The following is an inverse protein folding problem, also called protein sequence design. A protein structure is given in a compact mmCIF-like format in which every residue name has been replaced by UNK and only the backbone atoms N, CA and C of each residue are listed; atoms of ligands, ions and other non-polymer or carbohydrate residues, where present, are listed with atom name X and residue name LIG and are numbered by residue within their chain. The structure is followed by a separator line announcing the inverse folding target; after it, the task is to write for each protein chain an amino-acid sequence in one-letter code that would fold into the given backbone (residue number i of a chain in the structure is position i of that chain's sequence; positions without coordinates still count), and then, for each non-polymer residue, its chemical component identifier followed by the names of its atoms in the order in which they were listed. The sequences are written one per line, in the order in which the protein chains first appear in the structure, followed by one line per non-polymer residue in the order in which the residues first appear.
data_IF_029739277549
#
_entry.id   IF_029739277549
#
_cell.length_a   1.000
_cell.length_b   1.000
_cell.length_c   1.000
_cell.angle_alpha   90.00
_cell.angle_beta   90.00
_cell.angle_gamma   90.00
#
_symmetry.space_group_name_H-M   'P 1'
#
loop_
_entity.id
_entity.type
_entity.pdbx_description
1 polymer ?
#
# COMPACT_ATOMS: atom_id res chain seq x y z
N UNK A 1 -7.78 -5.11 15.20
CA UNK A 1 -9.08 -5.29 14.88
C UNK A 1 -8.84 -3.79 13.38
N UNK A 2 -8.67 -4.19 12.51
CA UNK A 2 -7.87 -3.05 10.98
C UNK A 2 -8.90 -2.44 10.14
N UNK A 3 -8.96 -1.47 9.57
CA UNK A 3 -9.71 -1.25 8.78
C UNK A 3 -9.97 -2.04 7.44
N UNK A 4 -10.81 -2.37 6.71
CA UNK A 4 -11.13 -3.14 5.60
C UNK A 4 -11.13 -2.51 4.58
N UNK A 5 -9.82 -2.51 3.88
CA UNK A 5 -10.04 -1.60 2.27
C UNK A 5 -10.47 -2.34 1.00
N UNK A 6 -10.60 -3.55 1.18
CA UNK A 6 -11.18 -4.39 -0.24
C UNK A 6 -11.96 -4.34 -0.74
N UNK A 7 -11.92 -4.73 -2.26
CA UNK A 7 -12.49 -3.74 -3.21
C UNK A 7 -13.46 -1.94 -2.83
N UNK A 8 -12.83 -1.84 -1.75
CA UNK A 8 -13.38 0.06 -1.54
C UNK A 8 -12.90 1.07 -2.02
N UNK A 9 -13.21 1.93 -2.41
CA UNK A 9 -12.83 3.26 -2.65
C UNK A 9 -11.78 3.58 -1.58
N UNK A 10 -10.64 3.96 -1.28
CA UNK A 10 -9.65 4.29 -0.06
C UNK A 10 -8.82 5.13 -0.44
N UNK A 11 -8.27 5.69 0.49
CA UNK A 11 -7.24 7.02 0.54
C UNK A 11 -6.19 6.39 1.80
N UNK A 12 -4.82 6.19 1.04
CA UNK A 12 -4.03 6.45 2.45
C UNK A 12 -2.98 7.78 2.48
N UNK A 13 -3.33 8.73 3.12
CA UNK A 13 -2.36 9.82 3.74
C UNK A 13 -1.48 9.69 4.77
N UNK A 14 -0.41 10.32 4.20
CA UNK A 14 0.72 9.98 5.17
C UNK A 14 1.68 11.49 4.96
N UNK A 15 1.47 12.24 6.29
CA UNK A 15 2.31 13.18 6.44
C UNK A 15 3.60 12.84 6.99
N UNK A 16 4.72 13.26 6.43
CA UNK A 16 6.17 12.75 6.70
C UNK A 16 7.24 14.15 7.08
N UNK A 17 8.31 14.18 7.56
CA UNK A 17 9.42 14.87 7.50
C UNK A 17 10.68 13.71 7.04
N UNK A 18 11.31 14.65 5.93
CA UNK A 18 12.68 14.11 5.31
C UNK A 18 13.28 14.81 6.28
N UNK A 19 14.57 14.02 6.73
CA UNK A 19 15.84 14.74 7.05
C UNK A 19 16.84 15.68 5.87
N UNK A 20 16.86 17.08 6.65
CA UNK A 20 17.93 18.15 5.85
C UNK A 20 19.43 17.01 5.66
N UNK A 21 19.67 16.52 6.81
CA UNK A 21 20.97 15.64 6.94
C UNK A 21 20.70 14.20 6.72
N UNK A 22 20.20 13.91 5.72
CA UNK A 22 19.64 12.62 4.86
C UNK A 22 20.57 12.76 3.73
N UNK A 23 21.64 11.65 4.09
CA UNK A 23 23.04 11.59 3.09
C UNK A 23 22.64 10.91 1.79
N UNK A 24 21.14 10.29 1.62
CA UNK A 24 20.60 9.16 0.43
C UNK A 24 19.20 9.95 0.31
N UNK A 25 18.74 8.87 -1.08
CA UNK A 25 17.20 9.28 -0.89
C UNK A 25 16.44 8.89 0.19
N UNK A 26 15.08 9.16 0.68
CA UNK A 26 14.27 8.61 1.50
C UNK A 26 13.85 6.77 1.11
N UNK A 27 13.77 6.38 1.88
CA UNK A 27 13.71 4.68 1.57
C UNK A 27 12.47 4.21 2.51
N UNK A 28 11.92 2.65 2.52
CA UNK A 28 11.08 2.07 3.87
C UNK A 28 9.49 2.39 2.99
N UNK A 29 9.23 1.31 4.35
CA UNK A 29 7.32 1.11 4.72
C UNK A 29 6.89 2.07 4.88
N UNK A 30 6.11 2.63 4.22
CA UNK A 30 4.95 4.03 5.01
C UNK A 30 4.05 3.18 5.68
N UNK A 31 3.29 2.46 5.13
CA UNK A 31 2.34 1.22 5.11
C UNK A 31 2.44 0.04 4.53
N UNK A 32 1.73 -1.15 5.06
CA UNK A 32 1.90 -2.39 4.40
C UNK A 32 0.66 -3.15 4.91
N UNK A 33 0.44 -4.17 4.27
CA UNK A 33 -0.58 -5.36 4.72
C UNK A 33 0.02 -6.50 4.02
N UNK A 34 0.41 -7.37 4.29
CA UNK A 34 0.42 -8.77 3.57
C UNK A 34 1.66 -8.95 3.76
N UNK A 35 2.34 -9.76 2.64
CA UNK A 35 3.33 -10.58 2.52
C UNK A 35 3.55 -11.12 1.15
N UNK A 36 4.84 -11.29 0.54
CA UNK A 36 5.21 -12.25 -1.14
C UNK A 36 4.04 -12.58 -0.99
N UNK A 37 3.08 -13.70 -0.43
CA UNK A 37 2.18 -14.18 -0.55
C UNK A 37 1.07 -13.67 -1.42
N UNK A 38 1.11 -12.33 -0.85
CA UNK A 38 -0.33 -11.28 -1.47
C UNK A 38 -0.12 -10.05 -0.29
N UNK A 39 -0.92 -9.41 -0.83
CA UNK A 39 -0.98 -8.00 0.02
C UNK A 39 -0.93 -6.89 -1.00
N UNK A 40 -0.46 -5.29 0.08
CA UNK A 40 0.10 -4.13 -0.61
C UNK A 40 1.26 -3.48 0.17
N UNK A 41 1.91 -2.77 -0.41
CA UNK A 41 3.10 -1.79 0.26
C UNK A 41 2.90 -0.32 -0.44
N UNK A 42 2.73 0.61 0.73
CA UNK A 42 2.99 1.61 0.67
C UNK A 42 4.20 2.36 1.05
N UNK A 43 5.40 2.60 0.42
CA UNK A 43 6.94 2.51 0.59
C UNK A 43 7.63 3.78 -0.12
N UNK A 44 8.59 4.12 -0.05
CA UNK A 44 9.83 4.92 -0.84
C UNK A 44 11.07 4.11 -1.15
N UNK A 45 11.06 4.30 -2.21
CA UNK A 45 11.96 3.29 -2.78
C UNK A 45 13.00 4.48 -4.11
N UNK A 46 14.61 4.33 -3.60
CA UNK A 46 15.27 5.24 -4.30
C UNK A 46 14.59 6.73 -4.26
N UNK A 47 14.13 7.25 -3.32
CA UNK A 47 13.51 8.62 -2.93
C UNK A 47 11.90 8.67 -3.80
N UNK A 48 11.44 7.54 -4.44
CA UNK A 48 10.21 7.74 -5.29
C UNK A 48 8.86 7.24 -4.35
N UNK A 49 7.69 7.39 -4.14
CA UNK A 49 6.62 6.94 -3.67
C UNK A 49 5.88 5.95 -4.81
N UNK A 50 6.25 4.61 -4.40
CA UNK A 50 5.58 3.46 -4.89
C UNK A 50 4.13 2.67 -3.93
N UNK A 51 3.50 2.11 -4.67
CA UNK A 51 2.65 1.28 -4.79
C UNK A 51 3.07 0.30 -5.14
N UNK A 52 2.59 -1.33 -4.40
CA UNK A 52 2.97 -2.71 -4.80
C UNK A 52 1.42 -2.97 -4.45
N UNK A 53 0.91 -3.67 -5.35
CA UNK A 53 -0.15 -4.51 -5.17
C UNK A 53 0.62 -6.17 -5.76
N UNK A 54 0.29 -6.95 -4.71
CA UNK A 54 0.57 -8.11 -4.46
C UNK A 54 -1.13 -9.51 -4.51
N UNK A 55 -1.16 -9.57 -6.09
CA UNK A 55 -2.41 -10.57 -5.66
C UNK A 55 -1.72 -11.93 -5.71
N UNK A 56 -2.09 -12.86 -4.91
CA UNK A 56 -1.83 -13.86 -4.63
C UNK A 56 -0.32 -15.00 -4.94
N UNK A 57 0.84 -13.86 -4.95
CA UNK A 57 2.26 -14.09 -4.97
C UNK A 57 2.52 -14.29 -6.44
N UNK A 58 1.40 -14.01 -7.64
CA UNK A 58 2.02 -14.19 -8.80
C UNK A 58 1.70 -12.86 -9.41
N UNK A 59 0.90 -12.12 -8.85
CA UNK A 59 0.28 -11.15 -10.43
C UNK A 59 0.54 -9.79 -9.22
N UNK A 60 1.76 -9.29 -9.39
CA UNK A 60 2.66 -7.67 -8.96
C UNK A 60 2.38 -7.29 -10.15
N UNK A 61 1.08 -5.96 -9.06
CA UNK A 61 1.34 -4.88 -9.84
C UNK A 61 2.50 -3.70 -9.30
N UNK A 62 3.00 -2.68 -9.75
CA UNK A 62 3.85 -1.90 -9.20
C UNK A 62 3.82 -0.14 -9.83
N UNK A 63 2.96 0.63 -9.06
CA UNK A 63 3.11 1.80 -9.21
C UNK A 63 4.11 3.05 -8.99
N UNK A 64 4.55 3.95 -9.48
CA UNK A 64 5.61 4.72 -8.93
C UNK A 64 5.70 5.96 -9.45
N UNK A 65 5.98 7.02 -8.20
CA UNK A 65 6.05 8.13 -8.81
C UNK A 65 7.15 9.12 -9.74
N UNK A 66 6.56 9.77 -10.85
CA UNK A 66 7.43 10.18 -11.79
C UNK A 66 8.43 11.51 -11.04
N UNK A 67 8.60 11.94 -10.07
CA UNK A 67 8.90 12.87 -8.91
C UNK A 67 9.39 12.33 -7.42
N UNK A 68 10.70 12.81 -7.13
CA UNK A 68 11.49 12.31 -6.10
C UNK A 68 11.03 13.30 -5.02
N UNK A 69 10.83 12.34 -3.79
CA UNK A 69 10.56 12.97 -2.42
C UNK A 69 12.10 13.54 -1.68
N UNK A 70 11.58 14.97 -2.03
CA UNK A 70 12.85 15.41 -1.40
C UNK A 70 13.15 15.72 0.34
N UNK A 71 14.40 16.25 0.65
CA UNK A 71 14.35 17.04 2.14
C UNK A 71 13.12 17.95 2.34
N UNK A 72 12.34 17.57 3.71
CA UNK A 72 11.43 19.00 4.22
C UNK A 72 10.04 18.02 4.36
N UNK A 73 9.10 18.41 4.69
CA UNK A 73 8.05 18.49 5.26
C UNK A 73 6.91 17.81 3.88
N UNK A 74 6.50 16.83 4.07
CA UNK A 74 5.56 16.42 2.71
C UNK A 74 4.68 15.49 2.88
N UNK A 75 3.62 15.15 2.14
CA UNK A 75 2.45 15.13 2.29
C UNK A 75 2.23 13.06 1.37
N UNK A 76 2.78 12.55 1.66
CA UNK A 76 2.46 11.62 0.60
C UNK A 76 1.24 10.73 0.50
N UNK A 77 0.20 10.30 -0.54
CA UNK A 77 -0.68 10.02 -0.87
C UNK A 77 -0.98 8.96 -1.35
N UNK A 78 -2.04 7.73 -1.24
CA UNK A 78 -2.24 7.36 -2.50
C UNK A 78 -3.88 7.03 -2.31
N UNK A 79 -4.79 6.78 -3.75
CA UNK A 79 -5.93 6.68 -3.69
C UNK A 79 -6.30 5.27 -4.47
N UNK A 80 -7.10 4.72 -4.04
CA UNK A 80 -7.72 3.98 -5.11
C UNK A 80 -9.10 3.94 -5.89
N UNK A 81 -9.58 3.68 -6.43
CA UNK A 81 -10.63 3.72 -7.31
C UNK A 81 -11.38 2.09 -7.86
N UNK A 82 -12.48 2.08 -7.15
CA UNK A 82 -12.48 0.46 -7.75
C UNK A 82 -13.37 0.29 -8.80
N UNK A 83 -13.11 -0.66 -9.57
CA UNK A 83 -13.66 -0.98 -10.83
C UNK A 83 -13.38 -2.18 -10.96
N UNK A 84 -14.91 -3.16 -11.49
CA UNK A 84 -14.42 -4.69 -10.92
C UNK A 84 -14.27 -5.30 -10.06
N UNK A 85 -13.44 -6.21 -10.84
CA UNK A 85 -12.22 -7.07 -9.65
C UNK A 85 -10.79 -6.35 -9.17
N UNK A 86 -10.71 -5.57 -9.56
CA UNK A 86 -9.87 -4.65 -9.23
C UNK A 86 -10.32 -2.87 -9.07
N UNK A 87 -9.41 -2.14 -10.01
CA UNK A 87 -9.57 -0.47 -9.73
C UNK A 87 -8.27 0.42 -10.07
N UNK A 88 -8.31 1.87 -10.56
CA UNK A 88 -7.30 2.24 -10.36
C UNK A 88 -6.56 2.64 -9.29
N UNK A 89 -5.08 2.90 -9.33
CA UNK A 89 -4.74 3.59 -8.40
C UNK A 89 -3.84 4.70 -8.54
N UNK A 90 -3.76 6.18 -7.74
CA UNK A 90 -2.91 7.63 -8.36
C UNK A 90 -2.40 7.59 -6.78
N UNK A 91 -0.76 8.27 -7.03
CA UNK A 91 0.26 8.47 -6.13
C UNK A 91 -0.33 10.13 -6.38
N UNK A 92 -0.23 10.50 -5.12
CA UNK A 92 0.09 11.64 -4.51
C UNK A 92 1.02 12.40 -3.70
N UNK A 93 1.83 13.21 -3.83
CA UNK A 93 2.93 14.30 -3.31
C UNK A 93 2.43 15.85 -2.94
N UNK A 94 2.29 16.14 -1.95
CA UNK A 94 1.63 17.40 -1.91
C UNK A 94 0.66 17.80 -2.35
N UNK A 95 -0.61 16.87 -2.64
CA UNK A 95 -1.80 16.78 -3.25
C UNK A 95 -1.65 16.93 -4.93
N UNK A 96 0.00 16.39 -5.08
CA UNK A 96 -0.25 16.76 -6.94
C UNK A 96 -0.37 14.90 -7.34
N UNK A 97 -0.91 14.85 -8.32
CA UNK A 97 -1.01 13.17 -8.63
C UNK A 97 0.24 13.12 -9.68
N UNK A 98 1.37 11.92 -9.00
CA UNK A 98 2.57 11.82 -9.47
C UNK A 98 2.74 10.36 -10.06
N UNK A 99 1.55 9.72 -9.62
CA UNK A 99 1.55 8.58 -10.68
C UNK A 99 -0.10 8.22 -10.58
N UNK A 100 0.12 7.08 -11.84
CA UNK A 100 -1.10 5.81 -11.82
C UNK A 100 -0.95 5.17 -12.87
N UNK A 101 -1.94 3.67 -12.31
CA UNK A 101 -1.66 2.41 -13.00
C UNK A 101 -3.04 2.03 -12.29
N UNK A 102 -3.01 1.04 -13.41
CA UNK A 102 -4.57 -0.15 -13.41
C UNK A 102 -4.01 -1.62 -12.86
N UNK A 103 -4.41 -1.72 -11.16
CA UNK A 103 -4.40 -2.30 -11.09
C UNK A 103 -5.89 -3.53 -11.33
N UNK A 104 -5.49 -4.56 -12.26
CA UNK A 104 -6.39 -5.80 -12.81
C UNK A 104 -7.38 -6.42 -11.72
N UNK A 105 -6.47 -6.55 -10.69
CA UNK A 105 -7.61 -7.57 -9.38
C UNK A 105 -6.44 -7.58 -8.27
N UNK A 106 -7.60 -6.87 -7.36
CA UNK A 106 -6.99 -7.04 -5.59
C UNK A 106 -7.52 -8.28 -5.25
N UNK A 107 -6.08 -8.89 -3.95
CA UNK A 107 -6.36 -9.90 -3.20
C UNK A 107 -7.86 -9.80 -2.22
N UNK A 108 -8.72 -10.75 -2.10
CA UNK A 108 -9.93 -10.00 -1.11
C UNK A 108 -9.93 -10.83 -0.13
N UNK A 109 -8.91 -11.64 0.47
CA UNK A 109 -8.53 -12.37 2.13
C UNK A 109 -7.93 -11.60 2.77
N UNK A 110 -9.29 -11.54 3.83
CA UNK A 110 -8.61 -11.33 5.02
C UNK A 110 -7.37 -11.44 5.29
N UNK A 111 -6.20 -11.26 5.20
CA UNK A 111 -5.00 -11.51 5.32
C UNK A 111 -4.14 -12.36 6.77
N UNK A 112 -4.83 -13.45 6.78
CA UNK A 112 -4.68 -14.56 8.16
C UNK A 112 -4.11 -15.62 7.45
N UNK A 113 -3.43 -15.82 6.12
CA UNK A 113 -2.65 -16.93 5.90
C UNK A 113 -1.68 -16.45 6.66
N UNK A 114 -0.88 -15.49 6.49
CA UNK A 114 0.68 -15.34 6.90
C UNK A 114 0.86 -14.62 8.73
N UNK A 115 -0.96 -13.87 8.93
CA UNK A 115 -0.87 -13.36 9.89
C UNK A 115 -0.33 -12.18 10.51
N UNK A 116 0.05 -11.73 9.19
CA UNK A 116 1.12 -9.99 9.02
C UNK A 116 -0.30 -8.98 8.92
N UNK A 117 -0.67 -8.37 10.03
CA UNK A 117 -1.44 -7.20 9.93
C UNK A 117 -0.55 -6.06 9.44
N UNK A 118 -1.55 -4.86 9.91
CA UNK A 118 -0.83 -3.54 9.14
C UNK A 118 0.63 -3.39 9.82
N UNK A 119 1.46 -3.15 9.15
CA UNK A 119 2.77 -2.78 9.53
C UNK A 119 2.55 -1.21 9.12
N UNK A 120 3.54 -0.06 10.16
CA UNK A 120 3.48 1.23 9.28
C UNK A 120 5.15 1.35 9.56
N UNK A 121 5.90 1.95 9.00
CA UNK A 121 7.11 2.29 9.01
C UNK A 121 8.31 1.28 8.77
N UNK A 122 7.89 0.35 8.56
CA UNK A 122 8.41 -1.00 7.87
C UNK A 122 7.53 -1.87 7.89
N UNK A 123 8.09 -3.26 7.17
CA UNK A 123 6.83 -4.61 7.38
C UNK A 123 7.96 -5.78 7.78
N UNK A 124 6.79 -7.07 7.97
CA UNK A 124 7.58 -8.12 8.71
C UNK A 124 8.50 -9.09 7.77
N UNK A 125 7.81 -9.21 6.35
CA UNK A 125 8.50 -10.08 5.48
C UNK A 125 7.79 -11.29 5.64
N UNK A 126 8.30 -12.16 4.22
CA UNK A 126 8.92 -11.96 2.76
C UNK A 126 8.34 -10.91 2.31
N UNK A 127 9.30 -9.97 1.25
CA UNK A 127 8.29 -8.60 1.17
C UNK A 127 7.44 -9.11 0.13
N UNK A 128 6.73 -7.89 -0.10
CA UNK A 128 5.00 -7.88 -0.51
C UNK A 128 6.08 -8.05 -1.66
N UNK A 129 6.36 -6.83 -2.32
CA UNK A 129 7.15 -6.46 -3.37
C UNK A 129 8.37 -6.91 -3.99
N UNK A 130 8.89 -6.47 -5.20
CA UNK A 130 9.80 -6.55 -5.42
C UNK A 130 10.85 -5.24 -5.32
N UNK A 131 12.38 -5.51 -5.24
CA UNK A 131 13.17 -4.32 -5.32
C UNK A 131 13.70 -3.31 -4.30
N UNK A 132 13.04 -4.52 -3.18
CA UNK A 132 13.80 -4.20 -1.85
C UNK A 132 13.67 -5.43 -0.75
N UNK A 133 14.71 -5.48 0.47
CA UNK A 133 14.48 -6.49 1.28
C UNK A 133 13.82 -6.08 3.06
N UNK A 134 12.64 -6.69 3.44
CA UNK A 134 11.85 -6.98 4.88
C UNK A 134 13.52 -6.96 5.81
N UNK A 135 13.32 -6.28 6.46
CA UNK A 135 12.06 -5.63 7.20
C UNK A 135 11.89 -3.62 6.77
N UNK A 136 12.72 -3.40 5.89
CA UNK A 136 12.80 -2.08 5.10
C UNK A 136 11.82 -1.22 5.64
N UNK A 137 13.00 -0.51 6.77
CA UNK A 137 12.67 0.53 7.58
C UNK A 137 12.57 1.77 7.10
N UNK A 138 11.59 2.72 7.45
CA UNK A 138 11.37 4.09 6.98
C UNK A 138 11.95 5.50 7.58
N UNK A 139 12.95 5.54 6.72
CA UNK A 139 14.25 7.06 6.66
C UNK A 139 13.54 7.77 6.87
N UNK A 140 12.50 8.29 6.25
CA UNK A 140 11.43 9.46 6.73
C UNK A 140 11.03 9.20 8.61
N UNK A 141 10.84 10.41 8.51
CA UNK A 141 9.86 10.45 10.04
C UNK A 141 7.96 10.27 9.46
N UNK A 142 7.57 9.82 9.98
CA UNK A 142 6.58 9.30 9.77
C UNK A 142 5.36 10.08 10.92
N UNK A 143 4.58 11.49 10.65
CA UNK A 143 4.21 11.70 11.74
C UNK A 143 2.94 11.04 11.92
N UNK A 144 1.62 10.27 10.98
CA UNK A 144 0.81 9.46 11.04
C UNK A 144 0.52 8.86 9.78
N UNK A 145 -0.35 7.86 10.20
CA UNK A 145 -1.18 7.40 8.74
C UNK A 145 -2.55 7.45 9.15
N UNK A 146 -3.08 7.88 7.90
CA UNK A 146 -4.28 7.97 7.87
C UNK A 146 -5.23 7.03 6.53
N UNK A 147 -5.85 6.51 6.97
CA UNK A 147 -6.58 5.36 6.14
C UNK A 147 -8.21 5.84 6.26
N UNK A 148 -8.63 6.17 4.96
CA UNK A 148 -10.31 6.49 4.58
C UNK A 148 -10.63 5.27 4.03
N UNK A 149 -11.82 4.86 4.51
CA UNK A 149 -12.41 4.51 3.12
C UNK A 149 -13.60 4.34 2.82
N UNK A 150 -14.35 4.83 1.45
CA UNK A 150 -15.88 4.81 1.21
C UNK A 150 -16.57 3.58 1.28
N UNK A 151 -17.90 3.69 1.52
CA UNK A 151 -18.83 2.88 1.51
C UNK A 151 -19.35 2.77 3.19
N UNK A 152 -20.48 1.64 2.96
CA UNK A 152 -21.13 0.93 3.99
C UNK A 152 -19.89 -0.50 4.42
N UNK A 153 -19.36 -0.75 5.77
CA UNK A 153 -18.63 -1.87 5.85
C UNK A 153 -19.54 -3.18 5.56
N UNK A 154 -19.66 -4.13 4.38
CA UNK A 154 -20.43 -5.08 4.27
C UNK A 154 -19.59 -6.03 5.00
N UNK A 155 -20.40 -6.52 5.77
CA UNK A 155 -19.96 -7.72 6.45
C UNK A 155 -20.76 -8.95 5.97
N UNK A 156 -20.60 -9.89 5.43
CA UNK A 156 -21.62 -11.06 4.69
C UNK A 156 -20.94 -11.79 5.06
N UNK A 157 -21.03 -13.15 6.10
CA UNK A 157 -19.68 -14.15 6.07
C UNK A 157 -20.44 -15.45 5.21
N UNK A 158 -21.61 -15.00 4.46
CA UNK A 158 -21.76 -16.16 3.41
C UNK A 158 -21.19 -15.74 1.97
N UNK A 159 -20.93 -14.53 1.60
CA UNK A 159 -20.14 -13.57 0.38
C UNK A 159 -18.87 -14.39 0.88
N UNK A 160 -18.62 -13.65 1.73
CA UNK A 160 -17.01 -14.33 1.80
C UNK A 160 -16.44 -15.93 2.01
N UNK A 161 -17.76 -16.56 1.89
CA UNK A 161 -17.93 -17.88 2.10
C UNK A 161 -17.84 -18.86 1.02
N UNK A 162 -18.57 -18.11 -0.08
CA UNK A 162 -19.07 -18.55 -1.37
C UNK A 162 -17.86 -17.78 -2.27
N UNK A 163 -16.96 -16.45 -2.24
CA UNK A 163 -15.50 -15.87 -2.89
C UNK A 163 -14.64 -16.76 -2.58
N UNK A 164 -14.25 -17.25 -1.24
CA UNK A 164 -13.22 -17.92 -0.57
C UNK A 164 -13.26 -19.54 -1.53
N UNK A 165 -14.52 -20.20 -1.65
CA UNK A 165 -14.78 -21.59 -2.48
C UNK A 165 -14.99 -21.45 -3.88
N UNK A 166 -15.17 -19.96 -4.34
CA UNK A 166 -15.03 -20.13 -5.84
C UNK A 166 -13.69 -19.85 -6.78
N UNK A 167 -12.90 -19.47 -5.89
CA UNK A 167 -11.73 -19.59 -6.29
C UNK A 167 -10.48 -20.71 -5.89
N UNK A 168 -11.28 -21.73 -5.80
CA UNK A 168 -10.43 -23.42 -5.44
C UNK A 168 -10.65 -24.28 -6.48
#
# INVERSE_FOLDING_TARGET
MGISVYRRNHTITVPLVVSETLNAPPEGVLLALGTVLGGWSLHLLDGRVRYVSNFLGSNVTVIESDEIVTPGAHTVGFSFSTQGEGGIATLWLDGKGVGEGLIERVTLFRHSISGAGYTCGWEQGPAVGPGYQAPFRCTAQIQKVIVEVDGPIVHDPKAEFEAIMAEQ
#
